data_IF_455360398764
#
_entry.id   IF_455360398764
#
_cell.length_a   1.000
_cell.length_b   1.000
_cell.length_c   1.000
_cell.angle_alpha   90.00
_cell.angle_beta   90.00
_cell.angle_gamma   90.00
#
_symmetry.space_group_name_H-M   'P 1'
#
loop_
_entity.id
_entity.type
_entity.pdbx_description
1 polymer ?
#
# COMPACT_ATOMS: atom_id res chain seq x y z
N UNK A 1 -7.58 10.58 5.92
CA UNK A 1 -7.76 9.29 5.63
C UNK A 1 -6.35 8.97 5.17
N UNK A 2 -6.27 7.53 5.07
CA UNK A 2 -4.49 7.08 4.36
C UNK A 2 -4.93 5.87 3.91
N UNK A 3 -4.51 6.23 2.62
CA UNK A 3 -5.38 4.95 1.24
C UNK A 3 -3.73 4.44 1.40
N UNK A 4 -3.63 3.34 1.44
CA UNK A 4 -2.40 2.41 1.29
C UNK A 4 -2.31 1.40 0.68
N UNK A 5 -1.86 1.31 -1.03
CA UNK A 5 -2.00 0.07 -1.76
C UNK A 5 -1.37 -0.81 -1.65
N UNK A 6 -1.75 -2.06 -1.60
CA UNK A 6 -0.83 -3.58 -1.76
C UNK A 6 0.39 -3.54 -1.71
N UNK A 7 1.34 -4.10 -0.94
CA UNK A 7 2.77 -3.75 -1.16
C UNK A 7 3.41 -2.27 -1.38
N UNK A 8 2.64 -1.19 -0.95
CA UNK A 8 3.39 0.05 -0.60
C UNK A 8 4.18 0.03 0.69
N UNK A 9 5.46 0.51 1.44
CA UNK A 9 5.75 0.46 2.42
C UNK A 9 5.31 1.81 2.88
N UNK A 10 5.31 1.94 4.28
CA UNK A 10 4.90 3.00 4.94
C UNK A 10 5.36 2.88 6.44
N UNK A 11 5.83 4.12 6.99
CA UNK A 11 6.07 3.95 8.49
C UNK A 11 4.99 5.62 8.96
N UNK A 12 4.16 5.40 9.38
CA UNK A 12 3.73 6.82 10.39
C UNK A 12 4.33 7.85 11.11
N UNK A 13 5.35 8.63 10.92
CA UNK A 13 6.12 9.83 12.06
C UNK A 13 4.89 10.22 12.99
N UNK A 14 5.29 10.17 14.28
CA UNK A 14 4.25 10.59 15.02
C UNK A 14 5.21 11.49 15.97
N UNK A 15 4.87 13.07 16.24
CA UNK A 15 5.54 13.74 17.39
C UNK A 15 4.88 13.01 18.17
N UNK A 16 6.25 13.16 19.22
CA UNK A 16 6.23 12.97 20.85
C UNK A 16 4.91 13.70 21.78
N UNK A 17 4.96 14.67 21.73
CA UNK A 17 4.36 15.74 22.33
C UNK A 17 2.26 15.54 21.53
N UNK A 18 2.15 14.68 21.00
CA UNK A 18 0.70 14.40 19.90
C UNK A 18 0.04 13.44 20.63
N UNK A 19 -1.04 13.30 21.05
CA UNK A 19 -2.03 11.91 21.03
C UNK A 19 -2.23 11.42 19.85
N UNK A 20 -1.90 10.28 19.28
CA UNK A 20 -2.26 9.73 17.94
C UNK A 20 -3.31 8.60 18.22
N UNK A 21 -4.87 8.95 17.64
CA UNK A 21 -5.38 7.63 17.27
C UNK A 21 -5.55 7.17 16.25
N UNK A 22 -5.38 5.93 15.85
CA UNK A 22 -5.83 5.25 14.57
C UNK A 22 -6.92 4.37 14.45
N UNK A 23 -8.05 4.05 13.61
CA UNK A 23 -8.22 2.60 12.72
C UNK A 23 -7.67 2.57 11.99
N UNK A 24 -7.55 1.14 11.83
CA UNK A 24 -6.13 0.33 10.83
C UNK A 24 -7.41 -0.75 10.43
N UNK A 25 -7.20 -0.76 8.96
CA UNK A 25 -8.72 -1.61 7.95
C UNK A 25 -7.40 -2.23 7.53
N UNK A 26 -7.08 -3.45 7.42
CA UNK A 26 -6.68 -4.36 6.32
C UNK A 26 -7.23 -5.47 5.65
N UNK A 27 -6.93 -5.10 4.14
CA UNK A 27 -8.33 -6.00 3.58
C UNK A 27 -7.57 -6.78 2.66
N UNK A 28 -7.93 -7.89 2.25
CA UNK A 28 -7.51 -8.73 1.70
C UNK A 28 -7.79 -8.59 -0.27
N UNK A 29 -7.17 -8.73 -0.88
CA UNK A 29 -7.63 -9.07 -2.09
C UNK A 29 -8.73 -10.07 -2.46
N UNK A 30 -8.69 -10.86 -1.59
CA UNK A 30 -9.91 -11.82 -2.18
C UNK A 30 -11.20 -11.27 -1.63
N UNK A 31 -11.45 -10.67 -0.27
CA UNK A 31 -12.24 -10.24 0.26
C UNK A 31 -12.94 -8.72 -0.93
N UNK A 32 -11.61 -7.65 -1.22
CA UNK A 32 -12.08 -7.18 -1.64
C UNK A 32 -12.54 -7.10 -3.03
N UNK A 33 -12.07 -8.64 -3.63
CA UNK A 33 -12.66 -8.99 -5.12
C UNK A 33 -13.87 -9.25 -5.04
N UNK A 34 -14.35 -10.04 -3.65
CA UNK A 34 -15.51 -10.37 -3.48
C UNK A 34 -16.47 -8.91 -3.25
N UNK A 35 -16.11 -7.49 -2.84
CA UNK A 35 -16.76 -6.49 -3.06
C UNK A 35 -17.19 -5.77 -4.24
N UNK A 36 -16.25 -6.40 -5.16
CA UNK A 36 -16.52 -5.15 -6.76
C UNK A 36 -17.36 -5.87 -7.79
N UNK A 37 -18.43 -6.83 -7.33
CA UNK A 37 -19.47 -7.02 -7.86
C UNK A 37 -19.80 -6.31 -9.72
N UNK A 38 -20.01 -5.51 -9.12
CA UNK A 38 -20.58 -4.52 -10.80
C UNK A 38 -20.17 -3.19 -10.92
N UNK A 39 -19.25 -2.60 -9.47
CA UNK A 39 -18.86 -1.82 -9.75
C UNK A 39 -16.92 -1.64 -9.18
N UNK A 40 -16.54 -1.38 -9.67
CA UNK A 40 -14.66 -1.11 -9.31
C UNK A 40 -14.72 -0.24 -8.04
N UNK A 41 -14.85 -0.86 -6.69
CA UNK A 41 -14.19 0.00 -5.80
C UNK A 41 -12.97 0.26 -5.74
N UNK A 42 -12.07 -0.33 -6.47
CA UNK A 42 -10.99 0.15 -6.20
C UNK A 42 -10.14 1.52 -7.10
N UNK A 43 -10.69 1.90 -7.27
CA UNK A 43 -10.59 3.41 -7.86
C UNK A 43 -9.43 4.16 -7.02
N UNK A 44 -10.16 4.47 -5.56
CA UNK A 44 -9.34 5.30 -4.58
C UNK A 44 -7.88 4.61 -4.47
N UNK A 45 -7.79 3.79 -4.36
CA UNK A 45 -6.34 2.92 -4.35
C UNK A 45 -5.19 3.05 -5.71
N UNK A 46 -5.93 3.03 -6.40
CA UNK A 46 -5.41 3.30 -7.82
C UNK A 46 -5.44 4.71 -7.96
N UNK A 47 -5.93 5.83 -7.56
CA UNK A 47 -5.98 7.25 -7.64
C UNK A 47 -4.69 7.56 -6.81
N UNK A 48 -4.96 7.09 -5.33
CA UNK A 48 -3.48 7.16 -4.65
C UNK A 48 -2.43 7.01 -4.94
N UNK A 49 -2.44 5.54 -5.55
CA UNK A 49 -1.10 5.09 -6.86
C UNK A 49 -0.31 5.99 -7.29
N UNK A 50 -1.41 6.13 -8.32
CA UNK A 50 -0.91 7.52 -9.65
C UNK A 50 -0.91 8.81 -9.35
N UNK A 51 -1.68 9.04 -8.61
CA UNK A 51 -0.87 10.36 -7.79
C UNK A 51 -0.24 10.81 -7.05
N UNK A 52 0.59 9.79 -6.49
CA UNK A 52 1.51 9.60 -5.38
C UNK A 52 0.93 10.19 -3.95
N UNK A 53 -0.30 10.28 -4.18
CA UNK A 53 -1.39 10.89 -2.87
C UNK A 53 -1.88 9.96 -2.06
N UNK A 54 -1.35 9.44 -0.71
CA UNK A 54 -2.10 8.53 0.33
C UNK A 54 -2.32 9.22 1.05
N UNK A 55 -2.69 10.34 1.50
CA UNK A 55 -3.43 10.79 2.19
C UNK A 55 -4.33 11.98 1.90
N UNK A 56 -5.76 11.59 2.10
CA UNK A 56 -7.06 11.95 1.72
C UNK A 56 -7.31 12.92 2.83
N UNK A 57 -7.45 14.31 3.01
CA UNK A 57 -7.78 15.15 3.87
C UNK A 57 -9.83 15.25 3.62
N UNK A 58 -10.22 15.07 4.32
CA UNK A 58 -11.92 15.66 4.34
C UNK A 58 -12.34 16.29 4.83
N UNK A 59 -12.29 17.71 4.50
CA UNK A 59 -13.22 18.25 5.21
C UNK A 59 -14.20 18.11 6.03
N UNK A 60 -14.85 18.71 7.10
CA UNK A 60 -15.98 18.01 7.85
C UNK A 60 -16.35 16.82 8.06
N UNK A 61 -15.33 16.09 7.84
CA UNK A 61 -15.30 14.45 8.01
C UNK A 61 -16.45 14.20 9.45
N UNK A 62 -16.53 14.73 10.31
CA UNK A 62 -17.38 13.92 11.48
C UNK A 62 -18.97 14.20 11.16
N UNK A 63 -19.20 15.55 10.19
CA UNK A 63 -20.29 15.96 9.70
C UNK A 63 -21.00 15.03 8.59
N UNK A 64 -20.24 14.93 7.09
CA UNK A 64 -20.11 14.31 6.59
C UNK A 64 -20.79 12.92 6.39
N UNK A 65 -21.04 12.27 5.68
CA UNK A 65 -21.38 10.87 5.28
C UNK A 65 -20.85 9.90 5.79
N UNK A 66 -19.45 10.01 5.17
CA UNK A 66 -18.75 8.81 5.40
C UNK A 66 -18.18 8.48 6.45
N UNK A 67 -18.44 9.15 7.68
CA UNK A 67 -18.39 8.95 9.05
C UNK A 67 -19.44 8.30 10.14
N UNK A 68 -20.46 8.39 9.57
CA UNK A 68 -21.81 7.59 10.27
C UNK A 68 -21.89 6.57 9.89
N UNK A 69 -21.16 5.77 8.16
CA UNK A 69 -21.10 4.56 7.74
C UNK A 69 -20.20 4.15 8.24
N UNK A 70 -18.56 4.73 8.82
CA UNK A 70 -18.01 4.03 9.65
C UNK A 70 -18.26 3.47 10.66
N UNK A 71 -18.73 4.49 11.39
CA UNK A 71 -19.39 4.06 12.64
C UNK A 71 -20.57 3.03 12.83
N UNK A 72 -21.00 2.72 11.77
CA UNK A 72 -21.97 1.63 12.16
C UNK A 72 -21.14 0.83 11.53
N UNK A 73 -20.03 0.58 10.73
CA UNK A 73 -19.54 -0.48 10.22
C UNK A 73 -18.53 -1.16 11.79
N UNK A 74 -17.96 0.13 12.35
CA UNK A 74 -17.14 -0.24 13.77
C UNK A 74 -18.36 -0.82 14.45
N UNK A 75 -19.42 -0.29 14.90
CA UNK A 75 -20.36 -1.21 16.04
C UNK A 75 -20.63 -2.84 15.57
N UNK A 76 -20.83 -3.09 14.28
CA UNK A 76 -21.40 -4.21 13.98
C UNK A 76 -19.56 -5.42 14.55
N UNK A 77 -18.70 -4.89 14.76
CA UNK A 77 -17.49 -5.59 14.97
C UNK A 77 -17.78 -6.27 16.36
N UNK A 78 -18.87 -5.30 17.14
CA UNK A 78 -19.39 -6.08 18.15
C UNK A 78 -20.47 -6.54 18.49
N UNK A 79 -21.46 -7.07 17.48
CA UNK A 79 -22.33 -7.38 17.40
C UNK A 79 -22.55 -9.06 16.50
N UNK A 80 -23.41 -9.52 17.42
CA UNK A 80 -23.59 -11.41 16.92
C UNK A 80 -25.14 -11.50 16.31
N UNK A 81 -25.24 -10.32 16.03
CA UNK A 81 -26.65 -10.22 14.79
C UNK A 81 -26.98 -11.00 14.15
N UNK A 82 -28.35 -11.84 13.37
CA UNK A 82 -28.71 -12.04 12.26
C UNK A 82 -27.83 -11.41 10.94
N UNK A 83 -26.88 -12.16 10.54
CA UNK A 83 -26.48 -11.62 9.02
C UNK A 83 -25.37 -10.60 9.30
N UNK A 84 -25.10 -10.60 10.44
CA UNK A 84 -23.30 -9.30 10.51
C UNK A 84 -22.38 -9.69 9.75
N UNK A 85 -21.99 -10.23 9.37
CA UNK A 85 -21.32 -10.73 8.13
C UNK A 85 -21.54 -10.33 6.98
N UNK A 86 -22.29 -10.13 6.62
CA UNK A 86 -23.05 -9.34 5.33
C UNK A 86 -23.45 -8.01 5.75
N UNK A 87 -24.00 -7.68 6.70
CA UNK A 87 -24.06 -6.25 7.13
C UNK A 87 -22.76 -5.30 7.03
N UNK A 88 -21.66 -6.35 7.62
CA UNK A 88 -20.37 -5.54 7.53
C UNK A 88 -19.70 -5.26 6.36
N UNK A 89 -20.33 -5.81 5.55
CA UNK A 89 -19.73 -6.60 3.51
C UNK A 89 -20.77 -5.27 3.48
N UNK A 90 -21.49 -5.09 3.10
CA UNK A 90 -22.55 -4.11 2.92
C UNK A 90 -22.15 -2.65 3.18
N UNK A 91 -21.49 -2.06 4.45
CA UNK A 91 -21.74 -0.77 5.17
C UNK A 91 -20.07 -0.70 4.63
N UNK A 92 -18.90 -1.89 4.25
CA UNK A 92 -17.54 -1.15 3.52
C UNK A 92 -17.96 -0.96 2.53
N UNK A 93 -18.69 -1.66 2.09
CA UNK A 93 -18.70 -1.37 0.32
C UNK A 93 -19.69 0.37 -0.20
N UNK A 94 -20.27 0.56 0.78
CA UNK A 94 -20.75 1.55 0.69
C UNK A 94 -20.05 2.51 1.30
N UNK A 95 -18.95 2.54 1.99
CA UNK A 95 -17.98 3.47 2.64
C UNK A 95 -17.04 3.38 1.62
N UNK A 96 -16.29 2.65 1.00
CA UNK A 96 -15.58 2.96 -0.20
C UNK A 96 -16.16 3.52 -1.51
N UNK A 97 -17.94 3.22 -1.94
CA UNK A 97 -18.39 3.63 -2.82
C UNK A 97 -18.44 5.54 -2.42
N UNK A 98 -18.50 5.93 -1.45
CA UNK A 98 -18.48 6.83 -0.83
C UNK A 98 -17.18 8.11 -1.14
N UNK A 99 -15.96 7.41 -0.45
CA UNK A 99 -14.72 7.33 -0.70
C UNK A 99 -14.54 7.51 -1.69
N UNK A 100 -14.91 7.03 -2.95
CA UNK A 100 -14.49 6.95 -4.35
C UNK A 100 -15.32 8.29 -4.94
N UNK A 101 -16.70 8.51 -4.89
CA UNK A 101 -17.45 9.31 -5.26
C UNK A 101 -17.05 10.95 -4.31
N UNK A 102 -16.92 10.99 -3.24
CA UNK A 102 -15.67 12.06 -2.90
C UNK A 102 -14.57 12.49 -3.64
N UNK A 103 -13.43 11.80 -4.35
CA UNK A 103 -12.43 11.72 -4.49
C UNK A 103 -12.83 11.99 -6.03
N UNK A 104 -13.59 11.49 -6.78
CA UNK A 104 -13.92 11.83 -8.17
C UNK A 104 -14.66 13.21 -8.37
N UNK A 105 -15.22 13.53 -7.21
CA UNK A 105 -15.73 15.17 -7.26
C UNK A 105 -14.68 16.01 -7.14
N UNK A 106 -13.90 15.83 -6.40
CA UNK A 106 -12.35 16.82 -6.29
C UNK A 106 -11.91 17.08 -7.62
N UNK A 107 -11.98 16.16 -7.71
CA UNK A 107 -11.15 15.64 -9.16
C UNK A 107 -11.43 17.08 -9.85
N UNK A 108 -12.66 17.08 -10.51
CA UNK A 108 -13.78 17.53 -10.80
C UNK A 108 -13.54 19.12 -10.81
N UNK A 109 -13.19 19.58 -9.46
CA UNK A 109 -12.92 21.02 -8.71
C UNK A 109 -11.71 21.07 -8.71
N UNK A 110 -10.90 20.70 -9.79
CA UNK A 110 -9.36 20.86 -9.48
C UNK A 110 -8.58 21.67 -7.79
N UNK A 111 -9.11 21.05 -6.82
CA UNK A 111 -8.66 21.61 -5.70
C UNK A 111 -7.36 20.23 -5.42
N UNK A 112 -6.75 20.78 -5.78
CA UNK A 112 -4.93 19.75 -5.53
C UNK A 112 -5.06 20.14 -3.89
N UNK A 113 -5.46 19.20 -3.20
CA UNK A 113 -5.31 18.58 -1.94
C UNK A 113 -3.98 18.10 -1.68
N UNK A 114 -2.65 18.67 -2.44
CA UNK A 114 -1.53 18.11 -2.41
C UNK A 114 -1.23 19.09 -1.28
N UNK A 115 -0.83 18.52 -0.18
CA UNK A 115 0.57 19.17 0.72
C UNK A 115 1.95 17.86 0.08
N UNK A 116 2.30 18.84 -0.62
CA UNK A 116 3.64 18.28 -0.64
C UNK A 116 4.80 17.72 0.29
N UNK A 117 3.90 16.59 1.13
CA UNK A 117 4.89 15.82 2.16
C UNK A 117 6.14 14.97 1.79
N UNK A 118 5.77 14.64 0.82
CA UNK A 118 6.97 14.07 -0.22
C UNK A 118 7.95 14.81 -1.01
N UNK A 119 9.10 14.70 -0.97
CA UNK A 119 11.18 15.23 -1.64
C UNK A 119 10.38 14.76 -2.70
N UNK A 120 10.41 15.93 -3.95
CA UNK A 120 10.06 15.36 -5.74
C UNK A 120 11.08 14.40 -5.96
N UNK A 121 12.04 14.45 -5.50
CA UNK A 121 13.50 13.78 -5.76
C UNK A 121 13.14 12.28 -5.15
N UNK A 122 12.38 12.09 -4.26
CA UNK A 122 11.88 10.66 -3.83
C UNK A 122 11.47 9.95 -4.18
N UNK A 123 10.05 10.86 -5.17
CA UNK A 123 9.10 9.94 -5.15
C UNK A 123 9.38 9.83 -6.51
N UNK A 124 10.81 10.67 -7.96
CA UNK A 124 11.57 9.92 -8.62
C UNK A 124 11.94 8.42 -8.46
N UNK A 125 12.90 8.32 -7.61
CA UNK A 125 13.53 7.73 -7.29
C UNK A 125 12.52 6.17 -7.11
N UNK A 126 11.87 6.16 -6.20
CA UNK A 126 10.61 5.32 -6.23
C UNK A 126 9.97 4.77 -7.17
N UNK A 127 9.57 5.78 -8.23
CA UNK A 127 8.92 5.26 -9.40
C UNK A 127 10.48 4.83 -10.66
N UNK A 128 11.56 5.13 -10.59
CA UNK A 128 12.65 4.52 -10.83
C UNK A 128 12.47 3.08 -10.24
N UNK A 129 12.55 2.75 -8.67
CA UNK A 129 12.94 1.50 -8.43
C UNK A 129 11.42 0.27 -8.67
N UNK A 130 10.21 1.31 -8.79
CA UNK A 130 9.28 0.43 -9.03
C UNK A 130 8.89 0.02 -10.33
N UNK A 131 9.54 0.43 -11.30
CA UNK A 131 9.66 0.62 -12.75
C UNK A 131 10.22 -0.79 -13.12
N UNK A 132 11.67 -0.53 -12.33
CA UNK A 132 13.08 -1.59 -12.61
C UNK A 132 12.92 -2.97 -11.44
N UNK A 133 11.88 -3.03 -10.57
CA UNK A 133 12.01 -3.42 -9.92
C UNK A 133 12.58 -5.42 -9.67
N UNK A 134 11.88 -5.77 -10.88
CA UNK A 134 12.55 -7.37 -11.49
C UNK A 134 13.90 -7.27 -12.08
N UNK A 135 14.49 -5.99 -12.20
CA UNK A 135 15.82 -6.29 -13.26
C UNK A 135 16.66 -6.32 -11.91
N UNK A 136 17.66 -6.22 -12.62
CA UNK A 136 19.27 -5.90 -11.85
C UNK A 136 19.08 -4.22 -11.64
N UNK A 137 18.66 -4.11 -10.32
CA UNK A 137 18.89 -2.99 -9.48
C UNK A 137 19.57 -2.95 -8.64
N UNK A 138 20.98 -1.84 -9.27
CA UNK A 138 21.92 -1.62 -7.87
C UNK A 138 22.04 -0.74 -7.67
N UNK A 139 22.61 -0.27 -6.56
CA UNK A 139 22.47 1.16 -6.24
C UNK A 139 22.97 2.45 -7.46
N UNK A 140 23.93 1.75 -7.94
CA UNK A 140 24.69 3.47 -8.69
C UNK A 140 23.74 3.46 -9.51
N UNK A 141 23.12 2.05 -10.43
CA UNK A 141 22.13 2.48 -11.55
C UNK A 141 20.87 3.37 -11.01
N UNK A 142 20.38 3.12 -10.05
CA UNK A 142 19.77 4.24 -8.89
C UNK A 142 19.91 5.55 -9.13
N UNK A 143 21.18 5.77 -8.34
CA UNK A 143 22.07 7.20 -7.96
C UNK A 143 21.84 7.57 -9.55
N UNK A 144 22.84 7.05 -10.63
CA UNK A 144 23.04 7.66 -11.85
C UNK A 144 21.55 7.79 -12.41
N UNK A 145 20.82 7.20 -12.29
CA UNK A 145 18.98 8.08 -12.85
C UNK A 145 18.29 8.59 -12.26
N UNK A 146 18.82 9.23 -10.75
CA UNK A 146 18.18 10.42 -10.39
C UNK A 146 19.23 11.60 -10.43
N UNK A 147 20.63 11.39 -10.99
CA UNK A 147 21.88 12.40 -10.78
C UNK A 147 22.13 12.55 -9.70
N UNK A 148 22.10 12.11 -8.47
CA UNK A 148 22.81 11.72 -7.29
C UNK A 148 24.34 11.05 -7.50
N UNK A 149 24.69 11.52 -6.71
CA UNK A 149 26.11 10.64 -5.79
C UNK A 149 25.36 9.37 -4.93
N UNK A 150 25.98 8.42 -5.23
CA UNK A 150 25.41 7.14 -4.68
C UNK A 150 25.62 7.57 -3.00
N UNK A 151 26.34 8.41 -1.66
CA UNK A 151 25.91 8.39 -0.27
C UNK A 151 25.04 9.70 -0.09
N UNK A 152 24.74 10.37 -1.11
CA UNK A 152 23.47 11.74 -1.17
C UNK A 152 22.10 10.08 -1.10
N UNK A 153 22.09 9.98 -1.84
CA UNK A 153 21.28 8.73 -2.28
C UNK A 153 20.50 8.29 -1.26
N UNK A 154 21.56 7.43 -0.19
CA UNK A 154 21.47 6.56 0.27
C UNK A 154 20.89 7.22 1.67
N UNK A 155 21.31 8.39 2.16
CA UNK A 155 21.08 9.54 3.30
C UNK A 155 19.74 9.97 2.83
N UNK A 156 19.67 10.43 1.68
CA UNK A 156 18.13 10.95 1.02
C UNK A 156 17.00 10.15 1.51
N UNK A 157 17.45 8.62 0.54
CA UNK A 157 16.28 7.78 0.71
C UNK A 157 15.95 7.47 2.50
N UNK A 158 16.69 7.13 3.00
CA UNK A 158 16.78 6.61 3.94
C UNK A 158 16.33 7.40 5.15
N UNK A 159 16.39 8.99 4.95
CA UNK A 159 15.89 10.00 5.81
C UNK A 159 14.21 10.42 5.59
N UNK A 160 14.21 10.35 4.13
CA UNK A 160 12.58 10.40 3.74
C UNK A 160 11.94 9.34 4.06
N UNK A 161 12.44 7.97 3.73
CA UNK A 161 11.43 6.71 3.50
C UNK A 161 11.64 5.87 5.23
N UNK A 162 12.69 5.82 6.03
CA UNK A 162 12.98 5.49 6.95
C UNK A 162 13.54 3.99 6.66
N UNK A 163 13.46 3.39 5.51
CA UNK A 163 14.08 2.35 5.08
C UNK A 163 15.50 2.53 4.11
N UNK A 164 16.46 1.78 4.32
CA UNK A 164 17.57 1.78 3.27
C UNK A 164 16.81 1.14 1.73
N UNK A 165 17.85 1.43 0.70
CA UNK A 165 17.22 0.93 -0.53
C UNK A 165 17.16 -0.73 -0.50
N UNK A 166 18.19 -1.01 -0.48
CA UNK A 166 17.99 -2.93 -0.39
C UNK A 166 16.98 -3.08 0.27
N UNK A 167 16.50 -2.85 2.04
CA UNK A 167 15.32 -3.14 2.65
C UNK A 167 14.35 -2.95 1.72
N UNK A 168 13.66 -1.63 0.97
CA UNK A 168 12.81 -1.65 0.40
C UNK A 168 12.31 -2.03 -0.28
N UNK A 169 13.11 -2.53 -1.68
CA UNK A 169 13.30 -3.47 -2.64
C UNK A 169 13.63 -4.59 -2.49
N UNK A 170 14.07 -5.43 -1.26
CA UNK A 170 13.76 -6.97 -0.80
C UNK A 170 12.16 -6.57 -0.46
N UNK A 171 12.12 -6.20 0.47
CA UNK A 171 10.18 -6.01 0.50
C UNK A 171 9.21 -5.61 -0.45
N UNK A 172 9.35 -5.20 -1.40
CA UNK A 172 8.61 -5.14 -2.45
C UNK A 172 8.86 -6.27 -3.21
N UNK A 173 9.94 -7.06 -3.54
CA UNK A 173 10.19 -7.89 -4.41
C UNK A 173 9.63 -9.47 -3.49
N UNK A 174 9.51 -9.39 -2.10
CA UNK A 174 9.17 -10.36 -1.37
C UNK A 174 7.18 -10.48 -1.26
N UNK A 175 6.59 -9.31 -1.78
CA UNK A 175 5.44 -9.15 -1.96
C UNK A 175 4.90 -9.45 -3.40
N UNK A 176 5.63 -9.25 -4.50
CA UNK A 176 5.62 -9.72 -5.22
C UNK A 176 5.35 -11.09 -5.94
N UNK A 177 6.52 -11.98 -4.84
CA UNK A 177 6.76 -13.14 -5.05
C UNK A 177 5.67 -14.19 -4.31
N UNK A 178 5.25 -13.19 -2.98
CA UNK A 178 4.12 -13.48 -2.53
C UNK A 178 2.90 -14.23 -3.00
N UNK A 179 2.33 -12.71 -4.00
CA UNK A 179 1.03 -12.59 -5.07
C UNK A 179 1.59 -13.38 -5.80
N UNK A 180 2.49 -13.72 -6.59
CA UNK A 180 2.96 -14.78 -7.63
C UNK A 180 2.19 -16.54 -7.60
N UNK A 181 2.93 -16.50 -5.93
CA UNK A 181 2.99 -17.87 -5.21
C UNK A 181 1.38 -17.92 -4.80
N UNK A 182 0.93 -17.43 -4.55
CA UNK A 182 -0.69 -17.01 -4.07
C UNK A 182 -1.58 -17.72 -5.13
N UNK A 183 -1.24 -17.07 -6.26
CA UNK A 183 -1.93 -17.18 -7.68
C UNK A 183 -1.31 -18.65 -8.34
N UNK A 184 -0.30 -19.58 -7.88
CA UNK A 184 -0.31 -20.97 -8.59
C UNK A 184 1.11 -20.91 -8.71
N UNK A 185 1.79 -20.03 -9.32
CA UNK A 185 3.21 -19.79 -9.65
C UNK A 185 4.21 -20.80 -8.47
N UNK A 186 5.14 -21.45 -9.42
CA UNK A 186 6.25 -22.35 -8.31
C UNK A 186 6.43 -21.50 -7.93
N UNK A 187 7.12 -21.80 -6.74
CA UNK A 187 8.43 -20.86 -5.61
C UNK A 187 9.31 -20.41 -6.34
N UNK A 188 10.12 -21.42 -7.01
CA UNK A 188 10.84 -20.90 -8.04
C UNK A 188 11.00 -20.04 -8.86
N UNK A 189 9.78 -19.96 -9.26
CA UNK A 189 9.76 -19.14 -10.78
C UNK A 189 9.32 -17.80 -9.96
N UNK A 190 8.17 -18.07 -8.67
CA UNK A 190 8.09 -16.68 -8.15
C UNK A 190 9.45 -15.61 -7.90
N UNK A 191 10.45 -16.47 -6.98
CA UNK A 191 11.23 -16.04 -6.79
C UNK A 191 12.06 -15.29 -8.06
N UNK A 192 12.07 -16.00 -9.08
CA UNK A 192 13.23 -15.11 -10.12
C UNK A 192 12.29 -14.24 -10.83
N UNK A 193 11.06 -13.98 -11.20
CA UNK A 193 10.26 -13.24 -11.35
C UNK A 193 9.99 -11.94 -10.91
N UNK A 194 10.27 -12.53 -9.56
CA UNK A 194 10.13 -10.95 -8.21
C UNK A 194 11.63 -10.07 -8.32
N UNK A 195 12.04 -10.74 -9.01
CA UNK A 195 13.83 -9.90 -9.24
C UNK A 195 14.90 -10.55 -8.03
N UNK A 196 14.78 -11.55 -7.45
CA UNK A 196 15.55 -12.18 -7.06
C UNK A 196 16.91 -12.47 -7.68
N UNK A 197 18.09 -12.77 -7.41
CA UNK A 197 18.91 -13.37 -7.97
C UNK A 197 19.40 -14.85 -7.50
N UNK A 198 19.04 -15.03 -6.02
CA UNK A 198 19.55 -16.20 -5.57
C UNK A 198 18.56 -16.56 -5.16
N UNK A 199 17.96 -17.79 -4.59
CA UNK A 199 17.12 -18.38 -4.10
C UNK A 199 17.25 -18.50 -2.60
N UNK A 200 18.19 -19.06 -2.29
CA UNK A 200 18.91 -19.06 -0.62
C UNK A 200 18.40 -17.33 0.02
N UNK A 201 19.01 -16.51 -1.22
CA UNK A 201 18.92 -15.22 -0.46
C UNK A 201 17.36 -14.64 -0.48
N UNK A 202 16.59 -15.21 -1.34
CA UNK A 202 14.72 -14.96 -1.22
C UNK A 202 14.10 -16.15 -0.16
N UNK A 203 14.71 -17.00 -0.01
CA UNK A 203 14.17 -17.77 1.05
C UNK A 203 14.20 -17.32 2.07
N UNK A 204 15.85 -16.67 2.72
CA UNK A 204 15.68 -16.06 3.90
C UNK A 204 14.77 -15.22 4.20
N UNK A 205 15.09 -14.53 3.65
CA UNK A 205 14.35 -12.89 3.62
C UNK A 205 12.76 -13.36 3.44
N UNK A 206 12.06 -14.41 3.11
CA UNK A 206 10.80 -14.79 2.69
C UNK A 206 10.18 -15.03 4.09
N UNK A 207 11.02 -16.05 5.20
CA UNK A 207 11.08 -16.40 6.19
C UNK A 207 11.03 -15.50 7.31
N UNK A 208 11.77 -14.57 7.39
CA UNK A 208 12.04 -13.44 7.62
C UNK A 208 11.06 -12.83 7.91
N UNK A 209 10.17 -12.48 6.69
CA UNK A 209 8.93 -11.40 7.07
C UNK A 209 8.13 -11.95 7.17
N UNK A 210 7.55 -13.58 6.17
CA UNK A 210 6.03 -13.64 6.77
C UNK A 210 6.61 -15.03 7.62
N UNK A 211 7.27 -15.16 8.37
CA UNK A 211 7.82 -16.60 9.78
C UNK A 211 6.96 -17.69 9.36
N UNK A 212 6.93 -18.14 7.74
CA UNK A 212 6.54 -19.42 6.95
C UNK A 212 7.24 -19.28 5.77
N UNK A 213 7.49 -20.72 5.47
CA UNK A 213 8.22 -21.18 4.08
C UNK A 213 7.54 -20.81 2.81
N UNK A 214 7.83 -20.33 1.77
CA UNK A 214 7.14 -19.85 0.68
C UNK A 214 6.06 -21.33 0.20
N UNK A 215 6.95 -22.17 0.53
CA UNK A 215 5.67 -23.27 -0.01
C UNK A 215 4.51 -23.91 0.76
N UNK A 216 4.66 -23.11 2.32
CA UNK A 216 3.14 -23.00 2.73
C UNK A 216 2.33 -21.82 2.45
N UNK A 217 2.64 -20.84 1.76
CA UNK A 217 2.03 -19.85 1.33
C UNK A 217 1.26 -20.38 0.06
N UNK A 218 1.54 -21.15 -0.47
CA UNK A 218 0.49 -21.73 -1.71
C UNK A 218 -0.74 -22.54 -1.18
N UNK A 219 -1.73 -21.99 -1.65
CA UNK A 219 -3.08 -22.46 -1.56
C UNK A 219 -3.40 -23.65 -1.93
#
# INVERSE_FOLDING_TARGET
QVLIPAGEIHCPVVHPSTTYTRLIAYISPDYFSSLSGECDLSGCFSHALEAHENLIRIPDYFSGSLYPVLQELIGTFSSDDFGTPFYQKLKFAEYLLLLNRYLLQQENQKISLVLPTANPQILQILDYINAHLTEDLSIDRIADAAFLNRSYLMHLFRDETGYTIGKYVTEKRLYLANHAIEQGVSVTDACYQSGFRNYTTFYQAYRNKYHKSPKQARK
#
